data_IF_206409180475
#
_entry.id   IF_206409180475
#
_cell.length_a   1.000
_cell.length_b   1.000
_cell.length_c   1.000
_cell.angle_alpha   90.00
_cell.angle_beta   90.00
_cell.angle_gamma   90.00
#
_symmetry.space_group_name_H-M   'P 1'
#
loop_
_entity.id
_entity.type
_entity.pdbx_description
1 polymer ?
#
# COMPACT_ATOMS: atom_id res chain seq x y z
N UNK A 1 -10.51 -54.76 48.14
CA UNK A 1 -11.60 -53.76 47.13
C UNK A 1 -11.34 -52.63 47.19
N UNK A 2 -11.13 -52.27 45.75
CA UNK A 2 -10.32 -50.51 45.01
C UNK A 2 -11.23 -49.75 44.68
N UNK A 3 -11.34 -48.71 45.44
CA UNK A 3 -12.41 -47.96 45.49
C UNK A 3 -11.87 -46.80 44.59
N UNK A 4 -12.35 -46.92 43.22
CA UNK A 4 -12.18 -45.97 42.08
C UNK A 4 -12.58 -44.78 42.38
N UNK A 5 -11.98 -44.08 42.43
CA UNK A 5 -12.13 -42.87 42.75
C UNK A 5 -12.46 -42.14 41.39
N UNK A 6 -14.09 -41.32 41.77
CA UNK A 6 -14.59 -40.72 40.29
C UNK A 6 -14.15 -38.92 40.47
N UNK A 7 -13.30 -39.14 39.99
CA UNK A 7 -12.36 -37.64 39.80
C UNK A 7 -13.22 -37.21 38.25
N UNK A 8 -14.08 -36.71 38.49
CA UNK A 8 -14.95 -36.01 37.50
C UNK A 8 -14.04 -34.70 36.80
N UNK A 9 -13.28 -34.48 35.81
CA UNK A 9 -12.85 -33.45 34.87
C UNK A 9 -13.75 -32.76 34.38
N UNK A 10 -13.73 -31.69 35.83
CA UNK A 10 -14.53 -30.41 35.11
C UNK A 10 -13.93 -29.80 33.99
N UNK A 11 -14.92 -29.43 33.14
CA UNK A 11 -14.29 -28.69 31.72
C UNK A 11 -13.77 -27.25 32.26
N UNK A 12 -12.67 -26.67 31.84
CA UNK A 12 -12.56 -25.74 32.31
C UNK A 12 -12.53 -25.04 31.03
N UNK A 13 -13.56 -23.81 31.06
CA UNK A 13 -13.63 -22.73 30.33
C UNK A 13 -12.54 -21.66 30.18
N UNK A 14 -12.09 -21.70 29.20
CA UNK A 14 -10.68 -20.44 28.95
C UNK A 14 -11.81 -19.12 28.37
N UNK A 15 -11.41 -17.93 28.80
CA UNK A 15 -11.99 -16.87 28.35
C UNK A 15 -10.34 -15.76 28.24
N UNK A 16 -10.94 -15.20 27.50
CA UNK A 16 -8.99 -14.64 26.52
C UNK A 16 -9.57 -13.06 25.37
N UNK A 17 -9.21 -12.10 25.90
CA UNK A 17 -9.48 -11.30 25.57
C UNK A 17 -8.80 -10.84 24.49
N UNK A 18 -8.77 -11.15 22.65
CA UNK A 18 -7.58 -10.79 21.99
C UNK A 18 -7.87 -9.16 21.61
N UNK A 19 -6.45 -8.31 21.64
CA UNK A 19 -6.54 -6.95 21.34
C UNK A 19 -7.17 -6.81 20.24
N UNK A 20 -8.61 -6.05 19.68
CA UNK A 20 -8.72 -5.41 18.49
C UNK A 20 -7.73 -4.96 17.48
N UNK A 21 -6.79 -5.32 17.40
CA UNK A 21 -5.92 -5.29 16.09
C UNK A 21 -7.04 -4.20 15.41
N UNK A 22 -7.45 -2.86 15.13
CA UNK A 22 -8.58 -2.36 14.41
C UNK A 22 -9.67 -3.58 13.59
N UNK A 23 -10.24 -3.51 14.00
CA UNK A 23 -11.34 -4.63 13.35
C UNK A 23 -11.75 -3.82 11.92
N UNK A 24 -11.79 -4.37 10.76
CA UNK A 24 -12.38 -4.01 9.96
C UNK A 24 -12.27 -2.83 8.86
N UNK A 25 -10.83 -2.41 8.54
CA UNK A 25 -10.81 -1.69 7.13
C UNK A 25 -9.79 -3.09 6.27
N UNK A 26 -10.61 -3.64 5.74
CA UNK A 26 -9.93 -3.75 4.19
C UNK A 26 -9.28 -2.54 3.63
N UNK A 27 -8.36 -3.23 3.32
CA UNK A 27 -7.11 -2.48 2.57
C UNK A 27 -7.44 -1.93 1.53
N UNK A 28 -7.45 -0.53 1.69
CA UNK A 28 -7.93 0.11 0.14
C UNK A 28 -6.52 0.76 -0.76
N UNK A 29 -7.01 0.03 -1.57
CA UNK A 29 -5.86 0.20 -2.44
C UNK A 29 -6.16 1.16 -3.89
N UNK A 30 -5.42 2.11 -4.48
CA UNK A 30 -5.64 2.95 -5.63
C UNK A 30 -4.83 3.48 -6.43
N UNK A 31 -4.60 3.61 -7.17
CA UNK A 31 -3.75 3.69 -8.39
C UNK A 31 -3.63 5.47 -7.73
N UNK A 32 -2.04 6.02 -7.68
CA UNK A 32 -1.61 7.33 -7.98
C UNK A 32 -0.59 7.53 -8.43
N UNK A 33 -0.72 8.77 -9.38
CA UNK A 33 0.98 9.02 -9.82
C UNK A 33 1.33 9.91 -8.82
N UNK A 34 3.33 9.03 -9.03
CA UNK A 34 4.27 9.46 -8.17
C UNK A 34 4.31 10.98 -8.71
N UNK A 35 4.88 11.59 -7.64
CA UNK A 35 6.33 12.93 -8.14
C UNK A 35 6.95 12.81 -9.30
N UNK A 36 6.67 14.01 -10.00
CA UNK A 36 7.40 14.12 -11.37
C UNK A 36 8.86 13.60 -10.93
N UNK A 37 9.29 12.82 -12.44
CA UNK A 37 11.04 12.37 -12.50
C UNK A 37 11.78 14.01 -12.12
N UNK A 38 12.96 13.87 -12.03
CA UNK A 38 13.68 14.75 -12.28
C UNK A 38 13.68 15.19 -14.03
N UNK A 39 13.55 16.75 -14.61
CA UNK A 39 13.80 16.69 -16.26
C UNK A 39 15.05 16.37 -16.68
N UNK A 40 14.30 15.89 -17.87
CA UNK A 40 15.91 15.87 -18.87
C UNK A 40 16.71 16.30 -19.32
N UNK A 41 16.68 17.55 -18.96
CA UNK A 41 17.78 18.42 -19.14
C UNK A 41 17.04 19.76 -18.27
N UNK A 42 18.49 20.91 -17.78
CA UNK A 42 18.31 21.94 -17.05
C UNK A 42 18.13 23.04 -17.76
N UNK A 43 17.95 23.28 -18.77
CA UNK A 43 17.81 24.52 -19.92
C UNK A 43 17.31 23.48 -21.56
N UNK A 44 16.35 24.33 -21.78
CA UNK A 44 15.99 24.17 -23.24
C UNK A 44 15.04 23.17 -23.42
N UNK A 45 14.06 23.33 -22.67
CA UNK A 45 12.82 22.88 -22.85
C UNK A 45 13.23 20.98 -22.76
N UNK A 46 12.84 20.65 -21.34
CA UNK A 46 13.15 19.55 -21.09
C UNK A 46 11.67 18.31 -21.20
N UNK A 47 11.71 17.06 -20.65
CA UNK A 47 10.34 16.43 -20.25
C UNK A 47 11.01 15.81 -18.65
N UNK A 48 9.89 15.78 -18.26
CA UNK A 48 10.00 14.77 -16.86
C UNK A 48 8.10 14.22 -16.97
N UNK A 49 8.78 13.38 -16.40
CA UNK A 49 7.66 11.98 -16.53
C UNK A 49 7.08 11.16 -14.87
N UNK A 50 5.80 11.26 -14.81
CA UNK A 50 5.18 10.97 -13.83
C UNK A 50 4.56 9.26 -14.09
N UNK A 51 4.85 8.05 -12.92
CA UNK A 51 4.13 6.86 -12.85
C UNK A 51 3.00 6.50 -12.26
N UNK A 52 2.13 5.83 -12.56
CA UNK A 52 1.28 5.03 -11.55
C UNK A 52 1.57 3.89 -10.59
N UNK A 53 1.33 4.04 -9.24
CA UNK A 53 2.07 3.83 -8.46
C UNK A 53 0.64 2.91 -7.48
N UNK A 54 0.94 1.21 -6.82
CA UNK A 54 -0.47 1.05 -6.53
C UNK A 54 -0.25 1.57 -4.70
N UNK A 55 -1.01 2.27 -4.31
CA UNK A 55 -0.66 2.75 -2.94
C UNK A 55 -1.77 2.42 -1.74
N UNK A 56 -1.67 1.99 -0.60
CA UNK A 56 -2.48 1.59 0.40
C UNK A 56 -2.62 2.67 1.47
N UNK A 57 -3.69 2.94 1.46
CA UNK A 57 -3.70 3.96 2.29
C UNK A 57 -3.14 4.13 3.75
N UNK A 58 -3.10 3.13 4.50
CA UNK A 58 -2.20 3.17 5.55
C UNK A 58 -0.63 2.75 5.24
N UNK A 59 -0.23 2.02 4.66
CA UNK A 59 1.04 1.47 4.34
C UNK A 59 1.98 1.93 3.40
N UNK A 60 0.93 3.43 2.71
CA UNK A 60 1.82 4.02 1.37
C UNK A 60 1.76 3.15 0.06
N UNK A 61 2.92 2.98 -0.31
CA UNK A 61 3.07 2.43 -1.88
C UNK A 61 3.38 0.89 -1.71
N UNK A 62 2.57 0.20 -2.66
CA UNK A 62 2.14 -1.58 -2.52
C UNK A 62 2.90 -2.15 -3.61
N UNK A 63 2.95 -3.29 -3.78
CA UNK A 63 3.03 -4.09 -4.84
C UNK A 63 1.89 -4.08 -6.20
N UNK A 64 2.43 -3.36 -7.26
CA UNK A 64 1.21 -3.52 -8.14
C UNK A 64 0.15 -4.16 -8.10
N UNK A 65 0.22 -5.87 -7.57
CA UNK A 65 -0.70 -6.65 -7.80
C UNK A 65 -1.73 -6.50 -6.82
N UNK A 66 -1.89 -5.72 -6.05
CA UNK A 66 -2.88 -4.81 -5.03
C UNK A 66 -4.35 -4.23 -5.64
N UNK A 67 -3.34 -3.10 -6.52
CA UNK A 67 -4.60 -2.38 -7.44
C UNK A 67 -4.81 -3.56 -8.50
N UNK A 68 -6.36 -3.44 -9.59
CA UNK A 68 -7.09 -3.45 -10.36
C UNK A 68 -5.68 -2.81 -11.70
N UNK A 69 -5.55 -4.00 -12.33
CA UNK A 69 -4.84 -3.27 -13.49
C UNK A 69 -5.04 -3.01 -14.63
N UNK A 70 -6.61 -3.52 -14.56
CA UNK A 70 -7.57 -2.57 -15.26
C UNK A 70 -7.61 -1.00 -15.84
N UNK A 71 -7.19 -1.12 -14.20
CA UNK A 71 -7.75 0.71 -13.78
C UNK A 71 -6.01 1.37 -13.98
N UNK A 72 -5.26 0.72 -13.95
CA UNK A 72 -4.12 1.10 -13.90
C UNK A 72 -3.56 2.34 -15.16
N UNK A 73 -3.46 3.99 -14.54
CA UNK A 73 -3.13 5.23 -15.58
C UNK A 73 -2.01 5.05 -16.74
N UNK A 74 -1.95 5.43 -17.44
CA UNK A 74 -0.86 5.46 -18.22
C UNK A 74 0.32 6.61 -17.69
N UNK A 75 1.36 6.37 -18.06
CA UNK A 75 2.16 7.75 -17.39
C UNK A 75 2.03 8.93 -18.12
N UNK A 76 1.99 10.32 -17.55
CA UNK A 76 2.00 11.07 -17.97
C UNK A 76 3.67 12.21 -18.20
N UNK A 77 3.62 12.82 -19.12
CA UNK A 77 4.66 13.26 -19.68
C UNK A 77 4.60 15.19 -19.45
N UNK A 78 4.79 15.52 -18.89
CA UNK A 78 5.12 17.01 -19.10
C UNK A 78 6.18 17.63 -19.90
N UNK A 79 5.71 19.03 -20.22
CA UNK A 79 7.84 19.76 -20.68
C UNK A 79 8.10 20.52 -19.15
N UNK A 80 9.19 20.68 -18.93
CA UNK A 80 9.99 21.31 -18.22
C UNK A 80 11.14 22.25 -18.34
N UNK A 81 11.88 23.03 -17.71
CA UNK A 81 12.75 23.71 -17.86
C UNK A 81 12.72 24.46 -18.92
N UNK A 82 11.69 25.39 -19.49
CA UNK A 82 11.53 26.08 -20.94
C UNK A 82 12.57 27.37 -21.44
N UNK A 83 13.70 27.88 -20.40
CA UNK A 83 13.88 28.37 -20.24
C UNK A 83 15.46 28.37 -21.30
N UNK A 84 15.89 29.53 -22.08
CA UNK A 84 16.99 28.73 -23.19
C UNK A 84 18.40 29.03 -22.48
N UNK A 85 19.06 27.64 -22.70
CA UNK A 85 20.06 27.43 -22.10
C UNK A 85 20.99 28.36 -22.47
N UNK A 86 22.44 28.44 -21.61
CA UNK A 86 23.50 30.04 -22.09
C UNK A 86 24.13 29.65 -23.20
N UNK A 87 24.54 30.79 -23.71
CA UNK A 87 25.53 30.58 -25.02
C UNK A 87 27.06 30.31 -25.20
#
# INVERSE_FOLDING_TARGET
>A
LIYRGRYSNLGVHYEYTVPKEEPDRAPEYTWVLTDWSLCTVTCGNGTQTSHAVCHERKSGVVEEKFCDENSKPAFVIRECNKNPCPA
#
